data_IF_765371572684
#
_entry.id   IF_765371572684
#
_cell.length_a   1.000
_cell.length_b   1.000
_cell.length_c   1.000
_cell.angle_alpha   90.00
_cell.angle_beta   90.00
_cell.angle_gamma   90.00
#
_symmetry.space_group_name_H-M   'P 1'
#
loop_
_entity.id
_entity.type
_entity.pdbx_description
1 polymer ?
#
# COMPACT_ATOMS: atom_id res chain seq x y z
N UNK A 1 -71.14 -39.99 1.76
CA UNK A 1 -70.96 -38.61 1.32
C UNK A 1 -71.32 -37.77 3.12
N UNK A 2 -70.00 -37.27 3.39
CA UNK A 2 -69.73 -36.16 4.58
C UNK A 2 -69.31 -35.36 4.05
N UNK A 3 -69.64 -33.76 4.72
CA UNK A 3 -69.36 -32.73 3.75
C UNK A 3 -68.02 -32.29 4.77
N UNK A 4 -67.07 -31.58 4.04
CA UNK A 4 -65.55 -31.54 4.46
C UNK A 4 -65.86 -29.86 5.19
N UNK A 5 -65.69 -30.15 6.41
CA UNK A 5 -65.31 -28.36 7.44
C UNK A 5 -64.26 -27.82 6.50
N UNK A 6 -64.18 -26.68 6.45
CA UNK A 6 -63.56 -25.33 6.41
C UNK A 6 -62.85 -24.67 7.86
N UNK A 7 -61.50 -25.15 7.74
CA UNK A 7 -60.76 -24.69 9.05
C UNK A 7 -60.05 -23.45 8.56
N UNK A 8 -60.27 -22.23 9.88
CA UNK A 8 -60.09 -20.83 9.91
C UNK A 8 -58.45 -20.75 9.30
N UNK A 9 -58.00 -19.48 8.82
CA UNK A 9 -56.67 -19.05 8.12
C UNK A 9 -56.07 -18.80 9.78
N UNK A 10 -54.56 -19.32 10.39
CA UNK A 10 -54.06 -18.42 10.60
C UNK A 10 -53.28 -17.08 11.01
N UNK A 11 -53.70 -16.16 11.37
CA UNK A 11 -52.92 -14.76 11.60
C UNK A 11 -51.91 -15.02 11.64
N UNK A 12 -50.77 -14.97 10.63
CA UNK A 12 -49.23 -14.57 11.40
C UNK A 12 -48.58 -13.23 11.57
N UNK A 13 -48.31 -12.98 12.85
CA UNK A 13 -47.64 -11.86 13.16
C UNK A 13 -46.63 -11.35 12.82
N UNK A 14 -46.06 -10.39 11.90
CA UNK A 14 -45.22 -10.01 11.75
C UNK A 14 -44.68 -9.15 12.88
N UNK A 15 -43.56 -10.01 13.43
CA UNK A 15 -42.26 -9.09 14.14
C UNK A 15 -41.37 -8.59 13.61
N UNK A 16 -41.82 -7.16 13.58
CA UNK A 16 -40.88 -6.34 13.13
C UNK A 16 -39.39 -6.31 13.66
N UNK A 17 -38.35 -6.60 13.38
CA UNK A 17 -36.95 -6.69 14.48
C UNK A 17 -36.69 -5.12 13.86
N UNK A 18 -36.58 -4.07 14.87
CA UNK A 18 -36.15 -2.80 14.68
C UNK A 18 -34.60 -3.05 14.67
N UNK A 19 -33.89 -3.16 13.78
CA UNK A 19 -32.11 -3.28 13.81
C UNK A 19 -31.60 -1.66 14.21
N UNK A 20 -31.28 -1.51 15.54
CA UNK A 20 -30.83 -1.04 16.25
C UNK A 20 -29.44 0.08 15.83
N UNK A 21 -29.42 0.49 14.72
CA UNK A 21 -27.99 0.54 14.26
C UNK A 21 -27.31 1.82 15.26
N UNK A 22 -26.12 1.44 16.01
CA UNK A 22 -25.23 1.33 17.02
C UNK A 22 -24.80 2.46 16.09
N UNK A 23 -24.46 3.37 15.95
CA UNK A 23 -23.21 4.18 15.30
C UNK A 23 -22.13 4.60 16.28
N UNK A 24 -21.37 3.34 15.99
CA UNK A 24 -19.86 3.62 16.68
C UNK A 24 -19.93 5.41 16.93
N UNK A 25 -19.30 5.24 17.92
CA UNK A 25 -18.88 6.58 18.23
C UNK A 25 -17.76 7.33 17.34
N UNK A 26 -17.65 8.29 16.59
CA UNK A 26 -16.71 9.02 16.03
C UNK A 26 -15.59 8.79 16.82
N UNK A 27 -14.32 8.17 16.24
CA UNK A 27 -12.92 8.33 17.38
C UNK A 27 -12.73 9.94 17.16
N UNK A 28 -12.53 10.59 18.27
CA UNK A 28 -11.59 12.00 17.82
C UNK A 28 -10.24 12.26 17.76
N UNK A 29 -10.95 13.13 16.83
CA UNK A 29 -9.91 13.43 15.50
C UNK A 29 -8.22 13.11 15.61
N UNK A 30 -8.06 11.70 15.27
CA UNK A 30 -6.51 11.99 14.67
C UNK A 30 -6.12 13.14 13.66
N UNK A 31 -4.78 13.74 14.16
CA UNK A 31 -4.57 15.02 13.22
C UNK A 31 -3.93 14.26 11.79
N UNK A 32 -4.86 14.59 10.76
CA UNK A 32 -4.80 14.50 9.30
C UNK A 32 -3.65 15.90 8.65
N UNK A 33 -2.53 15.25 9.30
CA UNK A 33 -1.80 16.40 8.18
C UNK A 33 -1.97 16.33 6.91
N UNK A 34 -2.66 16.89 6.29
CA UNK A 34 -3.11 17.10 4.71
C UNK A 34 -1.56 18.00 4.01
N UNK A 35 -0.48 16.96 3.37
CA UNK A 35 0.32 17.30 2.88
C UNK A 35 -0.10 19.11 2.07
N UNK A 36 1.28 20.33 2.06
CA UNK A 36 0.79 20.97 1.64
C UNK A 36 0.10 21.35 0.72
N UNK A 37 -0.88 22.22 0.20
CA UNK A 37 -1.77 22.38 -1.06
C UNK A 37 -0.93 22.34 -2.30
N UNK A 38 -1.89 21.40 -2.90
CA UNK A 38 -1.27 21.23 -4.15
C UNK A 38 -0.76 22.02 -4.93
N UNK A 39 0.47 22.35 -5.03
CA UNK A 39 1.42 23.61 -5.99
C UNK A 39 1.79 22.60 -7.47
N UNK A 40 0.95 22.96 -8.37
CA UNK A 40 0.90 22.89 -9.78
C UNK A 40 1.74 24.11 -10.25
N UNK A 41 3.31 23.18 -10.74
CA UNK A 41 4.40 24.36 -10.89
C UNK A 41 3.86 25.30 -12.20
N UNK A 42 3.85 26.29 -11.70
CA UNK A 42 3.53 27.02 -12.65
C UNK A 42 4.44 27.54 -14.00
N UNK A 43 5.03 26.44 -14.06
CA UNK A 43 6.05 26.98 -15.56
C UNK A 43 5.70 25.05 -16.00
N UNK A 44 4.72 24.55 -15.38
CA UNK A 44 4.09 23.29 -16.55
C UNK A 44 3.64 23.28 -17.76
N UNK A 45 3.79 22.94 -18.74
CA UNK A 45 3.02 23.17 -20.20
C UNK A 45 1.55 23.21 -19.82
N UNK A 46 1.68 22.04 -19.31
CA UNK A 46 0.20 21.28 -18.59
C UNK A 46 -0.35 21.48 -17.28
N UNK A 47 -1.34 21.89 -17.10
CA UNK A 47 -1.81 21.98 -15.99
C UNK A 47 -3.22 21.69 -15.90
N UNK A 48 -3.07 20.59 -14.84
CA UNK A 48 -4.27 19.75 -14.64
C UNK A 48 -4.74 20.20 -13.13
N UNK A 49 -5.98 20.66 -12.86
CA UNK A 49 -6.15 21.41 -11.12
C UNK A 49 -7.66 21.14 -11.43
N UNK A 50 -8.03 21.31 -9.83
CA UNK A 50 -9.64 21.42 -9.56
C UNK A 50 -9.87 23.08 -8.81
N UNK A 51 -10.93 23.10 -8.87
CA UNK A 51 -11.29 24.32 -8.09
C UNK A 51 -11.35 24.63 -6.49
N UNK A 52 -10.83 23.49 -6.11
CA UNK A 52 -10.45 23.54 -4.70
C UNK A 52 -9.26 23.44 -4.17
N UNK A 53 -8.18 24.00 -3.77
CA UNK A 53 -6.90 23.73 -3.38
C UNK A 53 -6.38 22.73 -2.51
N UNK A 54 -7.50 22.19 -1.93
CA UNK A 54 -7.08 20.75 -1.15
C UNK A 54 -7.70 19.63 -2.19
N UNK A 55 -8.45 19.72 -2.77
CA UNK A 55 -9.16 18.44 -3.90
C UNK A 55 -10.29 17.29 -3.17
N UNK A 56 -10.41 18.25 -2.13
CA UNK A 56 -11.64 17.58 -1.27
C UNK A 56 -13.12 18.28 -1.32
N UNK A 57 -13.89 17.48 -1.10
CA UNK A 57 -15.37 17.44 -1.37
C UNK A 57 -15.80 16.65 -0.53
N UNK A 58 -17.30 16.82 -0.02
CA UNK A 58 -18.39 16.14 0.52
C UNK A 58 -19.35 15.07 -0.24
N UNK A 59 -19.26 13.99 -0.24
CA UNK A 59 -20.29 13.29 -1.21
C UNK A 59 -21.56 13.94 -1.30
N UNK A 60 -21.68 14.16 -2.51
CA UNK A 60 -22.75 14.74 -3.16
C UNK A 60 -22.39 16.50 -3.79
N UNK A 61 -21.23 16.83 -3.34
CA UNK A 61 -20.92 18.27 -3.79
C UNK A 61 -20.33 17.97 -5.01
N UNK A 62 -20.19 18.90 -5.94
CA UNK A 62 -20.07 19.03 -7.45
C UNK A 62 -17.94 19.51 -7.30
N UNK A 63 -17.44 18.94 -7.92
CA UNK A 63 -16.03 19.10 -8.04
C UNK A 63 -16.04 19.48 -9.61
N UNK A 64 -14.81 20.60 -9.52
CA UNK A 64 -14.86 20.94 -11.35
C UNK A 64 -13.64 20.88 -11.91
N UNK A 65 -13.26 20.19 -12.54
CA UNK A 65 -11.87 20.16 -13.17
C UNK A 65 -11.35 21.12 -14.23
N UNK A 66 -10.15 21.76 -14.14
CA UNK A 66 -9.51 22.73 -14.59
C UNK A 66 -8.37 22.49 -15.63
N UNK A 67 -8.52 22.39 -17.15
CA UNK A 67 -6.91 22.14 -17.97
C UNK A 67 -6.58 23.27 -18.47
N UNK A 68 -5.15 23.88 -18.33
CA UNK A 68 -4.27 25.15 -18.62
C UNK A 68 -3.46 24.97 -18.82
N UNK A 69 -3.30 25.46 -20.63
CA UNK A 69 -1.57 25.66 -21.22
C UNK A 69 -0.79 26.22 -21.19
N UNK A 70 0.36 26.51 -20.89
CA UNK A 70 1.30 27.73 -20.63
C UNK A 70 1.87 27.49 -22.08
N UNK A 71 1.45 28.25 -22.44
CA UNK A 71 2.42 28.10 -24.22
C UNK A 71 2.26 29.58 -24.42
N UNK A 72 3.17 30.28 -25.25
CA UNK A 72 3.59 31.27 -25.89
C UNK A 72 4.39 31.29 -27.44
N UNK A 73 3.96 31.32 -28.73
CA UNK A 73 2.37 32.00 -28.74
C UNK A 73 1.21 30.64 -28.21
N UNK A 74 0.07 31.37 -28.11
CA UNK A 74 -0.93 30.36 -27.71
C UNK A 74 -2.06 29.97 -29.16
N UNK A 75 -2.16 28.45 -29.44
CA UNK A 75 -2.77 28.87 -31.20
C UNK A 75 -4.10 28.78 -31.31
N UNK A 76 -4.15 30.34 -31.87
CA UNK A 76 -5.78 30.39 -32.30
C UNK A 76 -6.53 29.42 -31.82
N UNK A 77 -6.61 28.18 -32.66
CA UNK A 77 -7.61 27.34 -32.49
C UNK A 77 -7.78 26.32 -31.43
N UNK A 78 -6.68 27.02 -30.75
CA UNK A 78 -6.72 26.13 -29.06
C UNK A 78 -6.02 24.73 -29.07
N UNK A 79 -5.69 23.95 -28.33
CA UNK A 79 -5.50 22.78 -28.10
C UNK A 79 -6.43 21.66 -27.57
N UNK A 80 -5.99 20.59 -29.14
CA UNK A 80 -6.74 19.37 -28.30
C UNK A 80 -6.33 18.72 -27.52
N UNK A 81 -7.17 18.33 -26.16
CA UNK A 81 -6.95 17.08 -25.55
C UNK A 81 -7.64 16.11 -25.72
N UNK A 82 -7.10 14.76 -25.77
CA UNK A 82 -8.03 13.54 -25.52
C UNK A 82 -7.84 13.69 -23.82
N UNK A 83 -9.11 13.15 -23.17
CA UNK A 83 -9.36 12.90 -21.51
C UNK A 83 -9.95 11.81 -21.52
N UNK A 84 -10.02 11.14 -20.32
CA UNK A 84 -10.72 10.47 -19.51
C UNK A 84 -11.16 10.45 -18.22
N UNK A 85 -12.51 10.68 -17.88
CA UNK A 85 -12.95 11.16 -16.55
C UNK A 85 -14.17 10.15 -15.76
N UNK A 86 -13.51 9.69 -14.52
CA UNK A 86 -14.68 8.72 -13.95
C UNK A 86 -14.03 8.13 -12.61
N UNK A 87 -14.27 7.74 -11.85
CA UNK A 87 -13.79 6.66 -10.37
C UNK A 87 -12.39 6.44 -11.37
N UNK A 88 -11.51 6.55 -9.84
CA UNK A 88 -10.15 6.36 -10.24
C UNK A 88 -9.66 5.02 -10.66
N UNK A 89 -9.02 4.81 -11.42
CA UNK A 89 -8.52 3.74 -12.18
C UNK A 89 -9.51 2.80 -13.06
N UNK A 90 -11.01 3.65 -13.05
CA UNK A 90 -12.08 3.20 -13.71
C UNK A 90 -12.33 4.36 -14.53
N UNK A 91 -11.44 4.63 -15.19
CA UNK A 91 -11.99 6.32 -15.83
C UNK A 91 -12.70 6.31 -16.84
N UNK A 92 -13.46 5.37 -17.38
CA UNK A 92 -14.32 5.17 -18.73
C UNK A 92 -13.62 5.73 -19.89
N UNK A 93 -14.26 5.98 -20.54
CA UNK A 93 -13.87 5.89 -22.18
C UNK A 93 -13.44 7.47 -22.37
N UNK A 94 -12.55 7.30 -23.84
CA UNK A 94 -11.96 8.19 -23.78
C UNK A 94 -12.58 9.76 -24.99
N UNK A 95 -12.38 10.72 -24.36
CA UNK A 95 -12.96 11.65 -24.86
C UNK A 95 -12.55 12.87 -25.69
N UNK A 96 -12.98 13.75 -26.45
CA UNK A 96 -11.90 14.82 -27.24
C UNK A 96 -12.24 16.27 -26.73
N UNK A 97 -11.73 17.07 -26.18
CA UNK A 97 -11.91 18.49 -26.18
C UNK A 97 -10.78 19.73 -27.06
N UNK A 98 -11.42 20.47 -27.08
CA UNK A 98 -10.69 21.92 -27.34
C UNK A 98 -10.13 22.74 -26.31
N UNK A 99 -9.05 22.98 -25.84
CA UNK A 99 -8.42 23.94 -24.30
C UNK A 99 -8.22 24.73 -25.01
N UNK A 100 -9.09 26.21 -24.73
CA UNK A 100 -8.68 27.83 -25.34
C UNK A 100 -7.92 28.01 -24.34
N UNK A 101 -7.36 29.47 -24.46
CA UNK A 101 -5.99 30.46 -23.63
C UNK A 101 -6.38 30.88 -22.52
N UNK A 102 -7.74 30.46 -22.11
CA UNK A 102 -8.56 30.88 -20.64
C UNK A 102 -7.98 29.69 -20.18
N UNK A 103 -8.00 28.68 -20.68
CA UNK A 103 -7.87 27.12 -20.05
C UNK A 103 -9.87 26.90 -20.23
N UNK A 104 -9.76 25.57 -19.61
CA UNK A 104 -10.85 24.58 -20.05
C UNK A 104 -11.67 24.22 -18.58
N UNK A 105 -12.99 24.43 -18.26
CA UNK A 105 -13.52 23.83 -17.47
C UNK A 105 -14.13 22.61 -17.45
N UNK A 106 -14.13 21.68 -17.03
CA UNK A 106 -14.41 20.43 -17.54
C UNK A 106 -16.09 19.95 -16.94
N UNK A 107 -17.37 19.55 -16.60
CA UNK A 107 -18.60 19.50 -16.29
C UNK A 107 -18.17 19.17 -14.75
N UNK A 108 -18.96 19.77 -13.71
CA UNK A 108 -18.83 19.57 -12.36
C UNK A 108 -19.20 18.07 -12.61
N UNK A 109 -18.54 17.26 -11.42
CA UNK A 109 -18.56 15.82 -11.10
C UNK A 109 -18.95 15.33 -9.66
N UNK A 110 -20.11 14.69 -9.13
CA UNK A 110 -20.49 14.62 -7.86
C UNK A 110 -20.24 12.45 -7.91
N UNK A 111 -19.61 12.42 -6.47
CA UNK A 111 -20.47 10.81 -6.19
C UNK A 111 -21.02 10.87 -4.87
N UNK A 112 -22.22 9.85 -5.16
CA UNK A 112 -22.72 9.56 -4.09
C UNK A 112 -22.14 8.94 -2.83
N UNK A 113 -21.39 8.51 -2.95
CA UNK A 113 -20.65 7.32 -2.24
C UNK A 113 -19.07 8.10 -2.35
N UNK A 114 -18.51 7.86 -0.64
CA UNK A 114 -16.88 7.86 -0.48
C UNK A 114 -16.11 7.83 -1.42
N UNK A 115 -15.09 8.24 -2.46
CA UNK A 115 -14.68 7.79 -3.15
C UNK A 115 -13.51 9.05 -4.11
N UNK A 116 -13.01 8.31 -5.05
CA UNK A 116 -12.23 9.22 -6.02
C UNK A 116 -12.60 9.67 -7.48
N UNK A 117 -12.56 10.34 -7.77
CA UNK A 117 -12.56 10.68 -8.87
C UNK A 117 -11.74 11.47 -10.33
N UNK A 118 -11.26 10.77 -10.91
CA UNK A 118 -9.68 11.00 -11.73
C UNK A 118 -9.90 11.80 -12.75
N UNK A 119 -9.27 12.36 -13.55
CA UNK A 119 -9.66 13.41 -14.54
C UNK A 119 -7.84 12.67 -15.28
N UNK A 120 -8.04 12.47 -16.41
CA UNK A 120 -6.62 11.69 -16.90
C UNK A 120 -6.70 12.81 -18.04
N UNK A 121 -5.27 13.36 -18.88
CA UNK A 121 -5.64 14.29 -19.79
C UNK A 121 -3.98 13.92 -21.10
N UNK A 122 -4.41 14.02 -22.12
CA UNK A 122 -3.30 14.04 -22.80
C UNK A 122 -3.22 15.16 -24.04
N UNK A 123 -2.18 15.30 -24.67
CA UNK A 123 -2.19 16.28 -25.75
C UNK A 123 -0.89 16.10 -26.28
N UNK A 124 -0.68 16.67 -27.66
CA UNK A 124 0.50 16.93 -28.29
C UNK A 124 0.88 18.51 -28.47
N UNK A 125 1.74 18.60 -27.81
CA UNK A 125 2.05 20.12 -28.32
C UNK A 125 3.67 20.31 -28.53
N UNK A 126 3.80 20.75 -29.66
CA UNK A 126 4.68 21.38 -30.42
C UNK A 126 5.62 19.94 -30.93
N UNK A 127 5.06 18.92 -30.96
CA UNK A 127 5.57 17.43 -31.13
C UNK A 127 5.74 16.74 -30.11
N UNK A 128 5.78 17.05 -29.07
CA UNK A 128 5.32 16.52 -27.44
C UNK A 128 4.62 15.79 -26.94
N UNK A 129 4.39 14.96 -26.56
CA UNK A 129 3.03 14.27 -25.61
C UNK A 129 3.39 14.83 -24.43
N UNK A 130 2.15 15.71 -24.00
CA UNK A 130 2.08 16.17 -22.43
C UNK A 130 0.44 14.89 -22.17
N UNK A 131 0.79 14.70 -21.19
CA UNK A 131 0.13 14.30 -19.63
C UNK A 131 0.02 14.87 -18.60
N UNK A 132 -1.31 15.21 -17.90
CA UNK A 132 -1.60 15.62 -16.80
C UNK A 132 -2.61 14.97 -15.96
N UNK A 133 -3.16 14.91 -14.57
CA UNK A 133 -3.83 14.54 -14.73
C UNK A 133 -4.03 15.27 -12.96
N UNK A 134 -5.39 15.38 -12.42
CA UNK A 134 -5.62 15.77 -10.65
C UNK A 134 -7.18 14.73 -10.60
N UNK A 135 -7.00 14.17 -9.29
CA UNK A 135 -8.16 13.16 -8.84
C UNK A 135 -8.62 14.00 -7.71
N UNK A 136 -9.90 14.02 -7.43
CA UNK A 136 -10.79 14.84 -6.43
C UNK A 136 -11.41 13.31 -5.51
N UNK A 137 -11.26 14.05 -4.54
CA UNK A 137 -11.22 13.04 -3.27
C UNK A 137 -13.20 13.09 -2.36
N UNK A 138 -13.85 12.39 -2.28
CA UNK A 138 -15.52 12.86 -2.17
C UNK A 138 -14.84 11.50 -1.10
N UNK A 139 -15.16 12.86 0.34
CA UNK A 139 -15.70 11.99 2.23
C UNK A 139 -14.62 10.97 2.22
N UNK A 140 -13.03 11.05 1.77
CA UNK A 140 -11.99 10.15 1.83
C UNK A 140 -12.28 9.47 3.29
N UNK A 141 -12.27 9.84 4.02
CA UNK A 141 -12.32 9.48 5.05
C UNK A 141 -13.36 8.70 6.15
N UNK A 142 -13.86 8.14 5.06
CA UNK A 142 -15.54 8.08 5.11
C UNK A 142 -15.08 6.36 4.37
N UNK A 143 -14.37 6.14 3.43
CA UNK A 143 -14.57 4.99 2.64
C UNK A 143 -13.86 3.53 3.25
N UNK A 144 -15.04 2.92 3.18
CA UNK A 144 -14.87 1.41 3.83
C UNK A 144 -14.39 0.20 3.08
N UNK A 145 -13.39 -0.58 3.04
CA UNK A 145 -13.08 -1.48 2.52
C UNK A 145 -13.98 -2.50 2.12
N UNK A 146 -13.86 -2.82 1.10
CA UNK A 146 -14.63 -4.47 0.59
C UNK A 146 -14.43 -5.73 0.85
N UNK A 147 -12.91 -5.70 1.19
CA UNK A 147 -12.22 -6.88 1.54
C UNK A 147 -12.60 -7.36 2.50
N UNK A 148 -13.11 -8.72 2.56
CA UNK A 148 -14.06 -9.91 3.87
C UNK A 148 -12.85 -10.08 5.07
N UNK A 149 -13.34 -10.10 5.55
CA UNK A 149 -12.27 -11.15 6.73
C UNK A 149 -12.44 -12.17 7.30
N UNK A 150 -11.52 -13.51 7.37
CA UNK A 150 -11.96 -14.63 7.62
C UNK A 150 -12.26 -14.86 8.91
N UNK A 151 -13.51 -15.78 9.38
CA UNK A 151 -13.25 -15.99 10.64
C UNK A 151 -12.22 -16.80 11.22
N UNK A 152 -11.34 -17.26 10.10
CA UNK A 152 -10.04 -17.71 11.42
C UNK A 152 -8.81 -17.12 11.20
N UNK A 153 -9.05 -15.88 10.75
CA UNK A 153 -7.54 -15.52 9.99
C UNK A 153 -6.32 -14.80 10.88
N UNK A 154 -6.60 -14.98 12.57
CA UNK A 154 -5.80 -15.06 13.11
C UNK A 154 -5.11 -16.21 13.96
N UNK A 155 -6.23 -17.48 13.78
CA UNK A 155 -5.76 -18.97 14.08
C UNK A 155 -5.03 -19.34 12.71
N UNK A 156 -5.13 -19.04 11.63
CA UNK A 156 -4.28 -19.30 10.67
C UNK A 156 -2.86 -18.29 10.99
N UNK A 157 -2.79 -17.60 11.21
CA UNK A 157 -1.04 -16.36 11.09
C UNK A 157 -0.66 -17.47 12.46
N UNK A 158 -1.61 -17.50 13.21
CA UNK A 158 -0.74 -18.45 14.70
C UNK A 158 -0.48 -19.71 14.43
N UNK A 159 -0.92 -20.44 13.07
CA UNK A 159 -0.46 -21.36 13.05
C UNK A 159 0.77 -21.35 12.03
N UNK A 160 1.06 -20.47 11.24
CA UNK A 160 1.91 -20.03 10.33
C UNK A 160 3.10 -19.77 11.34
N UNK A 161 2.87 -18.83 12.01
CA UNK A 161 4.12 -18.69 13.03
C UNK A 161 5.12 -19.60 13.73
N UNK A 162 4.09 -20.63 14.14
CA UNK A 162 4.33 -21.97 14.70
C UNK A 162 4.88 -22.64 13.66
N UNK A 163 4.61 -22.90 12.46
CA UNK A 163 5.62 -23.41 11.91
C UNK A 163 6.51 -22.97 11.45
N UNK A 164 7.01 -21.42 11.50
CA UNK A 164 8.00 -20.28 11.52
C UNK A 164 8.75 -20.94 12.92
N UNK A 165 8.13 -20.80 13.90
CA UNK A 165 9.04 -21.38 15.01
C UNK A 165 10.04 -22.57 14.91
N UNK A 166 9.30 -23.46 14.61
CA UNK A 166 9.64 -24.75 14.29
C UNK A 166 11.23 -25.19 13.49
N UNK A 167 11.28 -23.96 12.64
CA UNK A 167 12.41 -24.13 11.70
C UNK A 167 13.96 -23.59 12.57
N UNK A 168 14.84 -24.16 12.46
CA UNK A 168 15.86 -23.13 13.28
C UNK A 168 16.42 -22.31 12.20
N UNK A 169 16.98 -21.29 12.54
CA UNK A 169 16.29 -19.72 11.82
C UNK A 169 18.12 -19.69 11.03
N UNK A 170 19.28 -20.56 11.48
CA UNK A 170 20.64 -21.00 11.15
C UNK A 170 21.19 -19.17 10.41
N UNK A 171 21.00 -18.54 11.30
CA UNK A 171 21.70 -16.97 11.08
C UNK A 171 23.04 -17.07 10.20
N UNK A 172 23.26 -16.37 8.91
CA UNK A 172 24.92 -16.23 8.86
C UNK A 172 25.33 -15.25 8.77
N UNK A 173 25.96 -14.04 8.80
CA UNK A 173 26.68 -13.00 8.16
C UNK A 173 27.74 -12.97 7.66
N UNK A 174 28.29 -12.49 6.82
CA UNK A 174 29.21 -12.14 5.74
C UNK A 174 29.42 -11.22 5.49
N UNK A 175 30.96 -10.49 5.83
CA UNK A 175 30.86 -8.73 5.86
C UNK A 175 31.13 -8.53 4.43
N UNK A 176 30.41 -7.13 4.36
CA UNK A 176 30.40 -6.73 3.29
C UNK A 176 31.11 -5.55 2.90
N UNK A 177 32.84 -5.19 3.08
CA UNK A 177 33.64 -4.35 3.20
C UNK A 177 33.54 -3.23 2.24
N UNK A 178 32.81 -3.51 1.21
CA UNK A 178 32.85 -2.75 -0.40
C UNK A 178 31.78 -1.57 0.55
N UNK A 179 30.60 -1.58 0.95
CA UNK A 179 29.07 -1.12 1.55
C UNK A 179 29.97 -0.51 2.97
N UNK A 180 30.68 -0.94 3.57
CA UNK A 180 31.09 -0.63 5.06
C UNK A 180 31.85 0.37 5.20
N UNK A 181 31.95 1.46 6.19
CA UNK A 181 32.91 2.84 6.26
C UNK A 181 33.43 2.41 7.76
N UNK A 182 33.79 4.47 8.20
CA UNK A 182 34.56 4.13 9.20
C UNK A 182 33.01 4.34 10.34
N UNK A 183 31.84 4.93 9.93
CA UNK A 183 31.27 4.93 10.85
C UNK A 183 30.25 3.65 10.85
N UNK A 184 29.84 2.46 9.96
CA UNK A 184 28.82 1.74 9.56
C UNK A 184 29.80 0.46 9.39
N UNK A 185 29.17 -0.70 9.98
CA UNK A 185 29.92 -1.57 9.72
C UNK A 185 28.67 -2.58 8.89
N UNK A 186 28.63 -2.79 7.94
CA UNK A 186 27.38 -3.60 6.72
C UNK A 186 28.14 -4.92 6.22
N UNK A 187 26.94 -6.00 6.67
CA UNK A 187 27.03 -7.09 6.42
C UNK A 187 26.05 -7.71 5.96
N UNK A 188 26.37 -8.82 4.91
CA UNK A 188 25.21 -10.07 4.51
C UNK A 188 24.38 -10.68 4.97
N UNK A 189 23.25 -10.77 5.35
CA UNK A 189 22.71 -11.61 6.22
C UNK A 189 21.77 -12.78 5.50
N UNK A 190 21.98 -14.10 6.09
CA UNK A 190 21.43 -15.08 5.64
C UNK A 190 21.04 -16.16 6.25
N UNK A 191 19.54 -16.49 5.99
CA UNK A 191 18.60 -17.14 7.08
C UNK A 191 17.75 -18.12 6.99
N UNK A 192 17.25 -19.08 7.44
CA UNK A 192 16.38 -20.10 7.04
C UNK A 192 15.31 -19.49 7.49
N UNK A 193 14.25 -20.00 6.80
CA UNK A 193 12.92 -19.85 6.32
C UNK A 193 11.75 -21.20 5.99
N UNK A 194 10.63 -21.30 6.15
CA UNK A 194 9.36 -22.20 6.10
C UNK A 194 9.47 -22.63 4.91
N UNK A 195 9.35 -24.05 4.53
CA UNK A 195 9.02 -24.26 3.34
C UNK A 195 7.73 -24.06 2.21
N UNK A 196 8.06 -23.95 1.24
CA UNK A 196 7.42 -23.02 0.43
C UNK A 196 7.32 -24.34 -1.29
N UNK A 197 6.68 -25.10 -1.48
CA UNK A 197 5.28 -25.14 -0.36
C UNK A 197 5.32 -26.23 0.82
N UNK A 198 4.27 -25.75 1.87
CA UNK A 198 4.53 -26.70 3.17
C UNK A 198 5.09 -28.23 2.62
N UNK A 199 5.68 -28.75 3.43
CA UNK A 199 6.45 -30.19 3.29
C UNK A 199 7.24 -30.32 2.58
N UNK A 200 7.96 -28.87 1.75
CA UNK A 200 8.91 -28.81 0.80
C UNK A 200 10.33 -28.85 1.42
N UNK A 201 11.39 -28.09 1.09
CA UNK A 201 12.49 -27.74 1.77
C UNK A 201 12.09 -26.30 1.90
N UNK A 202 12.98 -25.82 3.37
CA UNK A 202 13.77 -24.63 4.03
C UNK A 202 13.89 -23.64 2.71
N UNK A 203 12.94 -22.66 2.75
CA UNK A 203 13.66 -21.50 1.70
C UNK A 203 14.54 -20.46 2.60
N UNK A 204 15.03 -19.53 1.85
CA UNK A 204 16.26 -18.83 2.37
C UNK A 204 15.19 -17.56 2.22
N UNK A 205 15.69 -16.49 3.33
CA UNK A 205 16.19 -14.91 3.15
C UNK A 205 17.45 -14.17 3.22
N UNK A 206 17.87 -13.41 2.38
CA UNK A 206 19.01 -12.88 2.42
C UNK A 206 18.25 -11.49 2.67
N UNK A 207 19.58 -10.60 3.02
CA UNK A 207 19.58 -9.14 3.91
C UNK A 207 20.63 -8.69 3.89
N UNK A 208 20.53 -6.97 4.02
CA UNK A 208 21.55 -6.50 4.29
C UNK A 208 21.26 -6.20 5.73
N UNK A 209 22.77 -5.93 6.66
CA UNK A 209 22.57 -5.35 8.08
C UNK A 209 23.90 -4.44 7.71
N UNK A 210 23.11 -3.14 8.34
CA UNK A 210 23.77 -2.07 8.12
C UNK A 210 24.06 -1.41 9.83
N UNK A 211 25.21 -1.49 10.49
CA UNK A 211 25.07 -2.13 11.90
C UNK A 211 26.04 -0.38 12.30
N UNK A 212 25.66 0.76 13.51
CA UNK A 212 26.70 2.11 13.96
C UNK A 212 28.06 0.86 14.92
N UNK A 213 29.08 1.47 14.28
CA UNK A 213 30.82 1.01 14.88
C UNK A 213 30.52 1.82 16.45
N UNK A 214 29.57 2.17 16.95
CA UNK A 214 29.50 2.88 18.02
C UNK A 214 29.24 2.00 19.17
N UNK A 215 29.26 2.09 20.11
CA UNK A 215 28.83 1.19 21.41
C UNK A 215 27.43 0.62 21.68
N UNK A 216 26.70 1.71 21.53
CA UNK A 216 25.05 1.89 21.45
C UNK A 216 24.94 1.71 22.96
N UNK A 217 23.62 1.35 23.47
CA UNK A 217 22.69 0.53 22.04
C UNK A 217 21.76 1.36 21.61
N UNK A 218 21.23 0.79 20.01
CA UNK A 218 20.65 1.61 19.17
C UNK A 218 18.94 1.01 19.14
N UNK A 219 18.07 1.75 18.32
CA UNK A 219 17.08 1.23 18.04
C UNK A 219 17.22 0.47 16.46
N UNK A 220 16.49 -0.69 16.11
CA UNK A 220 16.57 -1.31 15.04
C UNK A 220 15.12 -1.08 14.38
N UNK A 221 15.69 -1.27 13.17
CA UNK A 221 14.93 -1.06 11.80
C UNK A 221 15.01 -2.06 10.76
N UNK A 222 13.82 -2.92 10.90
CA UNK A 222 13.34 -3.19 9.29
C UNK A 222 12.94 -3.31 8.54
N UNK A 223 13.79 -2.93 7.12
CA UNK A 223 12.98 -2.49 6.11
C UNK A 223 12.95 -2.92 5.04
N UNK A 224 11.53 -2.92 4.54
CA UNK A 224 10.65 -4.12 3.11
C UNK A 224 10.79 -3.42 2.12
N UNK A 225 10.78 -4.56 1.52
CA UNK A 225 11.11 -3.87 0.33
C UNK A 225 9.66 -3.27 -1.11
N UNK A 226 9.84 -2.31 -1.59
CA UNK A 226 8.70 -2.56 -3.00
C UNK A 226 8.70 -3.29 -3.91
N UNK A 227 7.99 -3.64 -4.45
CA UNK A 227 7.56 -4.56 -5.74
C UNK A 227 8.87 -4.47 -6.85
N UNK A 228 9.43 -5.94 -7.16
CA UNK A 228 10.18 -6.30 -8.54
C UNK A 228 11.32 -7.17 -7.53
N UNK A 229 11.77 -7.47 -8.69
CA UNK A 229 13.35 -8.61 -8.11
C UNK A 229 14.61 -7.52 -8.87
N UNK A 230 15.28 -7.09 -7.85
CA UNK A 230 16.24 -6.64 -7.39
C UNK A 230 17.46 -6.97 -6.20
N UNK A 231 18.99 -6.16 -6.78
CA UNK A 231 19.74 -6.31 -5.55
C UNK A 231 19.50 -5.41 -4.58
N UNK A 232 20.03 -5.10 -3.09
CA UNK A 232 19.64 -4.35 -2.36
C UNK A 232 21.43 -4.06 -1.55
N UNK A 233 21.67 -2.85 -1.38
CA UNK A 233 22.83 -2.28 -0.52
C UNK A 233 22.34 -1.44 0.90
N UNK A 234 21.40 -2.36 1.63
CA UNK A 234 21.44 -1.66 3.07
C UNK A 234 21.22 -0.15 2.84
N UNK A 235 21.19 0.44 4.60
CA UNK A 235 20.84 1.67 4.42
C UNK A 235 22.12 2.52 5.89
N UNK A 236 23.07 1.97 4.90
CA UNK A 236 23.92 2.90 5.79
C UNK A 236 23.99 4.16 6.11
N UNK A 237 23.49 5.37 5.62
CA UNK A 237 23.33 6.37 6.09
C UNK A 237 22.13 6.31 7.34
N UNK A 238 21.14 5.56 7.14
CA UNK A 238 20.21 5.38 8.43
C UNK A 238 21.28 4.38 9.51
N UNK A 239 21.78 3.80 9.42
CA UNK A 239 22.75 3.45 10.31
C UNK A 239 23.28 4.44 11.05
N UNK A 240 24.27 5.42 10.22
CA UNK A 240 25.20 6.54 10.48
C UNK A 240 24.31 7.04 11.44
N UNK A 241 22.74 7.92 11.32
CA UNK A 241 22.29 8.10 12.29
C UNK A 241 21.65 7.60 13.53
N UNK A 242 22.68 6.17 14.11
CA UNK A 242 22.15 5.61 15.10
C UNK A 242 21.45 4.36 15.10
N UNK A 243 21.11 4.28 14.04
CA UNK A 243 20.02 2.43 14.23
C UNK A 243 20.74 1.39 13.27
N UNK A 244 20.57 0.12 14.26
CA UNK A 244 20.30 -1.07 13.66
C UNK A 244 19.63 -1.17 12.37
N UNK A 245 19.66 -1.18 10.87
CA UNK A 245 18.94 -1.54 10.26
C UNK A 245 18.95 -3.21 9.54
N UNK A 246 17.79 -3.36 9.09
CA UNK A 246 17.82 -5.04 8.43
C UNK A 246 17.50 -4.74 7.04
N UNK A 247 17.88 -4.54 5.74
CA UNK A 247 16.80 -4.60 4.83
C UNK A 247 17.15 -5.82 3.96
N UNK A 248 15.85 -6.46 3.54
CA UNK A 248 15.69 -7.78 3.29
C UNK A 248 15.24 -7.65 1.70
N UNK A 249 15.62 -8.67 1.15
CA UNK A 249 15.31 -9.15 0.02
C UNK A 249 14.43 -10.43 0.23
N UNK A 250 12.44 -10.54 -0.50
CA UNK A 250 11.59 -11.54 -0.49
C UNK A 250 11.59 -12.37 -1.45
N UNK A 251 12.60 -12.90 -2.53
CA UNK A 251 12.41 -13.94 -3.53
C UNK A 251 13.54 -15.03 -2.79
N UNK A 252 14.33 -15.00 -1.80
CA UNK A 252 14.75 -16.08 -1.85
C UNK A 252 16.02 -16.58 -2.13
N UNK A 253 16.38 -15.16 -2.80
CA UNK A 253 17.90 -14.82 -3.78
C UNK A 253 18.44 -13.96 -3.00
N UNK A 254 20.29 -14.14 -3.25
CA UNK A 254 21.04 -13.20 -2.92
C UNK A 254 21.06 -11.50 -3.23
N UNK A 255 21.04 -11.00 -2.57
CA UNK A 255 20.64 -9.83 -2.58
C UNK A 255 22.12 -8.77 -3.22
N UNK A 256 23.01 -9.32 -3.90
CA UNK A 256 24.32 -8.77 -4.01
C UNK A 256 24.74 -9.49 -5.64
N UNK A 257 23.63 -9.62 -6.28
CA UNK A 257 23.99 -10.49 -7.44
C UNK A 257 24.16 -9.53 -8.86
N UNK A 258 24.80 -9.80 -9.88
CA UNK A 258 24.64 -8.63 -10.94
C UNK A 258 23.04 -8.74 -11.54
N UNK A 259 22.68 -6.94 -11.86
CA UNK A 259 21.47 -6.55 -12.11
C UNK A 259 20.73 -7.20 -13.01
N UNK A 260 21.67 -7.65 -14.02
CA UNK A 260 21.44 -8.66 -15.12
C UNK A 260 20.98 -10.07 -14.75
N UNK A 261 21.26 -10.52 -13.77
CA UNK A 261 20.46 -11.84 -13.29
C UNK A 261 19.22 -11.20 -12.85
N UNK A 262 19.21 -10.32 -11.90
CA UNK A 262 17.77 -10.17 -11.40
C UNK A 262 16.64 -9.70 -12.82
N UNK A 263 17.06 -8.91 -13.73
CA UNK A 263 16.28 -8.54 -14.53
C UNK A 263 15.86 -9.65 -15.29
N UNK A 264 16.65 -10.89 -15.65
CA UNK A 264 16.41 -12.42 -16.53
C UNK A 264 15.41 -12.44 -15.75
N UNK A 265 15.64 -13.05 -14.07
CA UNK A 265 14.41 -13.43 -13.00
C UNK A 265 13.08 -12.36 -13.15
N UNK A 266 13.55 -11.25 -13.17
CA UNK A 266 12.10 -10.54 -13.00
C UNK A 266 11.43 -10.66 -14.55
N UNK A 267 11.63 -10.79 -15.74
CA UNK A 267 10.84 -11.21 -16.99
C UNK A 267 10.95 -12.62 -17.34
N UNK A 268 10.89 -13.64 -16.34
CA UNK A 268 11.34 -15.27 -16.55
C UNK A 268 10.81 -15.55 -15.18
N UNK A 269 11.73 -16.08 -14.38
CA UNK A 269 11.02 -17.44 -13.24
C UNK A 269 10.35 -16.52 -11.98
N UNK A 270 10.62 -15.42 -11.65
CA UNK A 270 9.81 -14.06 -11.31
C UNK A 270 8.62 -13.66 -11.60
N UNK A 271 8.71 -13.51 -13.00
CA UNK A 271 7.19 -12.56 -13.68
C UNK A 271 6.03 -12.96 -12.93
N UNK A 272 5.28 -11.72 -12.38
CA UNK A 272 4.22 -12.00 -12.05
C UNK A 272 4.13 -12.91 -10.54
N UNK A 273 5.34 -13.00 -9.66
CA UNK A 273 5.32 -13.88 -8.49
C UNK A 273 4.33 -13.29 -7.62
N UNK A 274 3.69 -12.52 -7.80
CA UNK A 274 2.47 -11.67 -6.33
C UNK A 274 1.33 -12.72 -7.19
N UNK A 275 1.07 -13.57 -7.80
CA UNK A 275 -0.12 -14.48 -8.54
C UNK A 275 0.74 -15.68 -7.87
N UNK A 276 1.62 -16.45 -7.58
CA UNK A 276 2.07 -17.50 -7.95
C UNK A 276 1.11 -18.09 -6.46
N UNK A 277 0.67 -19.52 -6.56
CA UNK A 277 -0.37 -20.37 -6.01
C UNK A 277 -1.59 -19.67 -5.30
N UNK A 278 -1.73 -18.35 -5.77
CA UNK A 278 -2.80 -17.08 -4.95
C UNK A 278 -4.32 -18.04 -4.79
N UNK A 279 -4.87 -19.66 -5.39
CA UNK A 279 -5.86 -20.27 -5.15
C UNK A 279 -5.67 -21.15 -3.73
N UNK A 280 -4.36 -20.98 -3.26
CA UNK A 280 -4.24 -22.19 -2.05
C UNK A 280 -3.22 -21.06 -1.02
N UNK A 281 -4.19 -20.39 0.09
CA UNK A 281 -3.92 -19.89 0.83
C UNK A 281 -2.15 -19.98 1.71
N UNK A 282 -2.57 -21.56 1.61
CA UNK A 282 -0.90 -22.46 2.52
C UNK A 282 0.60 -22.14 1.43
N UNK A 283 0.17 -22.43 0.22
CA UNK A 283 0.97 -22.41 -0.91
C UNK A 283 1.20 -20.88 -1.54
N UNK A 284 0.75 -20.22 -1.10
CA UNK A 284 0.69 -18.52 -1.94
C UNK A 284 2.05 -18.00 -1.04
N UNK A 285 2.35 -17.53 -2.98
CA UNK A 285 3.96 -16.85 -2.54
C UNK A 285 4.15 -16.04 -1.11
N UNK A 286 3.08 -14.75 -0.92
CA UNK A 286 3.13 -14.17 0.48
C UNK A 286 3.70 -14.99 1.50
N UNK A 287 3.14 -16.25 1.75
CA UNK A 287 2.68 -16.93 2.86
C UNK A 287 4.76 -16.98 3.36
N UNK A 288 5.87 -17.32 2.73
CA UNK A 288 6.97 -17.34 2.97
C UNK A 288 7.39 -15.53 2.68
N UNK A 289 7.10 -14.95 1.81
CA UNK A 289 7.33 -13.25 2.40
C UNK A 289 7.32 -12.72 3.92
N UNK A 290 5.95 -13.02 3.94
CA UNK A 290 5.16 -12.95 5.43
C UNK A 290 6.31 -12.95 6.88
N UNK A 291 6.17 -14.50 6.46
CA UNK A 291 7.56 -15.08 7.62
C UNK A 291 8.63 -15.18 7.49
N UNK A 292 9.08 -14.40 6.25
CA UNK A 292 10.83 -14.29 6.28
C UNK A 292 11.10 -12.72 6.94
N UNK A 293 10.02 -11.74 6.80
CA UNK A 293 9.92 -10.50 7.43
C UNK A 293 9.80 -10.38 9.22
N UNK A 294 9.24 -11.72 9.50
CA UNK A 294 9.15 -11.78 10.73
C UNK A 294 9.84 -12.43 11.54
N UNK A 295 10.59 -13.67 11.19
CA UNK A 295 12.05 -14.08 10.79
C UNK A 295 13.42 -12.97 11.47
N UNK A 296 13.06 -11.97 10.06
CA UNK A 296 14.11 -10.53 10.36
C UNK A 296 13.81 -9.89 11.66
N UNK A 297 12.38 -9.87 11.89
CA UNK A 297 12.48 -9.57 13.32
C UNK A 297 13.13 -10.07 14.50
N UNK A 298 12.41 -11.17 14.42
CA UNK A 298 13.76 -12.14 15.45
C UNK A 298 15.29 -12.21 15.07
N UNK A 299 15.70 -11.62 14.15
CA UNK A 299 17.30 -11.10 14.13
C UNK A 299 17.43 -10.10 14.64
N UNK A 300 16.79 -9.03 14.80
CA UNK A 300 17.09 -7.89 15.03
C UNK A 300 16.39 -8.07 16.94
N UNK A 301 15.58 -8.68 16.66
CA UNK A 301 15.05 -8.49 18.38
C UNK A 301 16.37 -9.55 19.03
N UNK A 302 17.12 -9.96 18.96
CA UNK A 302 18.13 -10.61 19.73
C UNK A 302 19.61 -10.30 19.04
N UNK A 303 19.69 -8.65 18.04
CA UNK A 303 20.82 -8.29 18.04
C UNK A 303 21.89 -7.37 19.30
N UNK A 304 23.34 -7.76 19.63
CA UNK A 304 23.56 -7.35 20.53
C UNK A 304 23.49 -6.01 20.64
N UNK A 305 23.74 -5.19 20.22
CA UNK A 305 23.29 -3.76 20.15
C UNK A 305 22.10 -2.57 19.68
N UNK A 306 21.00 -4.18 19.68
CA UNK A 306 19.70 -3.16 19.88
C UNK A 306 19.27 -3.11 21.48
N UNK A 307 18.56 -1.99 21.25
CA UNK A 307 18.43 -1.14 22.78
C UNK A 307 17.24 -2.19 23.46
N UNK A 308 16.72 -3.34 23.06
CA UNK A 308 15.60 -4.05 23.91
C UNK A 308 14.47 -3.40 23.87
N UNK A 309 14.07 -2.02 23.38
CA UNK A 309 13.14 -1.69 23.30
C UNK A 309 12.45 -1.35 21.76
N UNK A 310 13.07 -0.27 21.16
CA UNK A 310 12.58 0.23 20.00
C UNK A 310 12.97 -0.79 18.52
N UNK A 311 11.83 -1.40 18.09
CA UNK A 311 11.81 -1.93 17.40
C UNK A 311 10.70 -1.42 15.97
N UNK A 312 11.21 -1.14 14.37
CA UNK A 312 10.45 -0.40 13.74
C UNK A 312 10.44 -1.11 12.61
N UNK A 313 9.45 -1.46 11.30
CA UNK A 313 9.24 -2.15 10.63
C UNK A 313 8.43 -0.64 9.70
N UNK A 314 9.15 -0.83 8.40
CA UNK A 314 9.30 0.58 7.15
C UNK A 314 9.24 0.00 5.87
N UNK A 315 8.47 0.42 4.95
CA UNK A 315 8.52 0.34 3.87
C UNK A 315 7.56 0.83 3.25
N UNK A 316 7.63 1.19 1.67
CA UNK A 316 7.00 1.73 0.59
C UNK A 316 6.28 0.82 -0.36
N UNK A 317 4.91 1.13 -0.77
CA UNK A 317 4.26 0.10 -2.17
C UNK A 317 3.98 -1.45 -1.07
N UNK A 318 4.53 -2.33 -1.62
CA UNK A 318 4.66 -3.34 -1.24
C UNK A 318 5.17 -3.92 -0.32
N UNK A 319 6.41 -3.05 0.09
CA UNK A 319 6.89 -2.58 1.64
C UNK A 319 6.27 -1.80 2.41
N UNK A 320 5.03 -1.38 2.32
CA UNK A 320 4.17 -0.70 3.26
C UNK A 320 3.26 -1.68 3.33
N UNK A 321 3.11 -2.48 2.47
CA UNK A 321 1.87 -3.80 2.66
C UNK A 321 2.64 -5.15 4.04
N UNK A 322 3.88 -4.64 3.80
CA UNK A 322 4.84 -5.56 4.11
C UNK A 322 5.37 -5.16 6.11
N UNK A 323 5.19 -3.83 6.17
CA UNK A 323 5.17 -3.47 7.01
C UNK A 323 4.07 -3.48 8.43
N UNK A 324 3.07 -3.11 7.31
CA UNK A 324 1.45 -3.56 8.45
C UNK A 324 1.51 -5.00 9.04
N UNK A 325 2.19 -5.50 7.68
CA UNK A 325 1.75 -7.16 8.41
C UNK A 325 3.01 -7.66 9.57
N UNK A 326 4.10 -7.12 9.11
CA UNK A 326 4.90 -7.27 10.48
C UNK A 326 4.83 -6.66 11.52
N UNK A 327 3.95 -5.73 11.88
CA UNK A 327 3.46 -5.08 12.96
C UNK A 327 2.59 -5.43 13.29
N UNK A 328 1.62 -5.75 12.53
CA UNK A 328 0.50 -6.88 13.44
C UNK A 328 0.27 -8.12 13.76
N UNK A 329 1.61 -8.70 12.87
CA UNK A 329 1.88 -10.25 13.31
C UNK A 329 2.58 -10.07 14.34
N UNK A 330 3.46 -8.93 14.94
CA UNK A 330 4.80 -9.09 15.72
C UNK A 330 4.39 -7.80 16.92
N UNK A 331 4.44 -8.25 18.01
CA UNK A 331 3.76 -7.11 18.99
C UNK A 331 5.13 -6.33 19.93
N UNK A 332 6.40 -6.70 19.31
CA UNK A 332 7.57 -6.33 19.77
C UNK A 332 7.45 -5.40 18.85
N UNK A 333 6.98 -4.85 17.20
CA UNK A 333 7.25 -3.80 16.80
C UNK A 333 6.93 -2.63 17.51
N UNK A 334 7.22 -1.45 17.74
CA UNK A 334 7.14 -0.16 18.28
C UNK A 334 6.48 0.89 17.45
N UNK A 335 6.70 1.15 16.19
CA UNK A 335 6.36 1.93 15.51
C UNK A 335 6.55 1.40 13.92
N UNK A 336 5.18 1.72 13.32
CA UNK A 336 5.43 1.45 11.68
C UNK A 336 5.63 2.77 10.74
N UNK A 337 6.10 2.57 9.54
CA UNK A 337 6.29 3.88 8.46
C UNK A 337 5.31 3.01 7.37
N UNK A 338 4.45 3.12 7.27
CA UNK A 338 3.82 2.16 5.84
C UNK A 338 3.27 3.58 4.96
N UNK A 339 4.16 3.61 3.20
CA UNK A 339 3.93 4.59 2.44
C UNK A 339 3.06 4.12 1.60
N UNK A 340 1.75 4.43 0.83
CA UNK A 340 1.19 3.96 0.14
C UNK A 340 1.30 2.49 -0.08
N UNK A 341 0.83 1.80 0.90
CA UNK A 341 1.04 0.18 0.84
C UNK A 341 0.16 -0.34 -0.19
N UNK A 342 0.75 -1.57 -0.66
CA UNK A 342 0.60 -2.54 -1.86
C UNK A 342 -0.36 -3.40 -1.43
N UNK A 343 -1.40 -4.00 -1.97
CA UNK A 343 -2.46 -5.16 -1.50
C UNK A 343 -3.15 -4.88 -0.66
N UNK A 344 -3.78 -3.70 -0.78
CA UNK A 344 -5.07 -2.87 0.01
C UNK A 344 -6.01 -2.99 -0.97
N UNK A 345 -6.99 -3.79 0.08
CA UNK A 345 -8.65 -4.05 -0.62
C UNK A 345 -8.72 -4.41 -1.82
N UNK A 346 -8.22 -5.62 -1.92
CA UNK A 346 -7.51 -5.86 -3.54
C UNK A 346 -8.78 -6.67 -3.96
N UNK A 347 -10.03 -6.33 -3.51
CA UNK A 347 -11.54 -6.87 -4.25
C UNK A 347 -12.14 -6.06 -4.86
N UNK A 348 -12.03 -4.53 -4.58
CA UNK A 348 -12.46 -3.35 -5.05
C UNK A 348 -12.43 -3.61 -6.58
N UNK A 349 -11.88 -4.23 -7.59
CA UNK A 349 -12.62 -4.43 -8.82
C UNK A 349 -13.46 -5.87 -8.77
N UNK A 350 -13.92 -6.21 -8.17
CA UNK A 350 -14.90 -7.17 -7.55
C UNK A 350 -16.46 -6.21 -7.32
N UNK A 351 -16.13 -4.98 -6.40
CA UNK A 351 -17.84 -4.46 -6.18
C UNK A 351 -17.71 -2.80 -7.09
N UNK A 352 -17.05 -2.40 -8.28
CA UNK A 352 -16.71 -1.23 -9.16
C UNK A 352 -16.06 -0.03 -8.88
N UNK A 353 -15.10 -0.68 -8.09
CA UNK A 353 -14.56 0.69 -7.71
C UNK A 353 -12.64 0.07 -7.51
N UNK A 354 -11.71 0.94 -7.34
CA UNK A 354 -10.45 0.52 -7.42
C UNK A 354 -9.93 -0.73 -6.35
N UNK A 355 -8.83 -1.38 -6.81
CA UNK A 355 -8.56 -2.23 -5.26
C UNK A 355 -7.02 -1.92 -5.65
N UNK A 356 -6.21 -2.35 -5.28
CA UNK A 356 -4.34 -2.10 -4.83
C UNK A 356 -4.03 -2.73 -5.77
N UNK A 357 -2.25 -2.38 -5.89
CA UNK A 357 -1.35 -3.74 -6.76
C UNK A 357 -1.72 -4.68 -5.28
N UNK A 358 -1.80 -5.44 -7.07
CA UNK A 358 -0.95 -5.52 -8.15
C UNK A 358 -2.06 -5.52 -8.82
N UNK A 359 -3.22 -5.07 -8.54
CA UNK A 359 -4.40 -4.78 -9.38
C UNK A 359 -5.43 -6.47 -9.50
N UNK A 360 -5.35 -7.43 -8.50
CA UNK A 360 -5.86 -8.32 -8.24
C UNK A 360 -7.46 -8.59 -8.80
N UNK A 361 -8.17 -9.34 -9.73
CA UNK A 361 -9.65 -9.33 -10.17
C UNK A 361 -9.66 -8.35 -11.08
N UNK A 362 -9.06 -7.33 -11.42
CA UNK A 362 -9.05 -6.61 -12.70
C UNK A 362 -9.74 -6.82 -13.61
N UNK A 363 -10.94 -6.41 -13.96
CA UNK A 363 -11.74 -6.82 -15.59
C UNK A 363 -11.25 -6.10 -16.37
N UNK A 364 -10.69 -7.04 -17.58
CA UNK A 364 -10.54 -6.25 -19.02
C UNK A 364 -11.68 -5.82 -19.55
N UNK A 365 -11.58 -5.36 -20.67
CA UNK A 365 -12.57 -4.52 -21.56
C UNK A 365 -13.85 -5.21 -21.86
N UNK A 366 -13.64 -6.34 -21.81
CA UNK A 366 -15.14 -7.68 -21.83
C UNK A 366 -15.54 -7.96 -20.74
N UNK A 367 -14.70 -7.51 -19.75
CA UNK A 367 -15.46 -7.48 -18.03
C UNK A 367 -14.91 -8.96 -17.32
N UNK A 368 -13.86 -9.84 -18.32
CA UNK A 368 -13.16 -11.08 -18.18
C UNK A 368 -12.78 -10.76 -16.79
N UNK A 369 -12.35 -11.01 -15.36
CA UNK A 369 -10.74 -11.04 -14.74
C UNK A 369 -10.09 -12.34 -15.26
N UNK A 370 -8.82 -12.08 -15.14
CA UNK A 370 -7.96 -12.91 -15.46
C UNK A 370 -7.31 -13.49 -14.11
N UNK A 371 -7.77 -13.18 -13.01
CA UNK A 371 -7.17 -14.06 -12.26
C UNK A 371 -8.86 -15.30 -11.81
N UNK A 372 -8.29 -16.24 -12.30
CA UNK A 372 -9.28 -17.45 -11.87
C UNK A 372 -8.62 -18.45 -11.81
N UNK A 373 -9.25 -19.27 -10.87
CA UNK A 373 -10.18 -19.38 -10.52
C UNK A 373 -10.60 -18.35 -9.19
N UNK A 374 -12.20 -17.79 -10.04
CA UNK A 374 -12.05 -16.48 -8.45
C UNK A 374 -12.16 -16.31 -7.53
N UNK A 375 -13.12 -17.43 -6.95
CA UNK A 375 -13.44 -17.64 -5.52
C UNK A 375 -12.46 -18.07 -4.54
N UNK A 376 -11.71 -19.18 -4.96
CA UNK A 376 -10.44 -19.42 -4.21
C UNK A 376 -8.94 -18.67 -4.16
N UNK A 377 -8.98 -17.43 -5.13
CA UNK A 377 -8.03 -16.50 -4.80
C UNK A 377 -8.75 -15.56 -4.37
N UNK A 378 -9.73 -14.90 -4.20
CA UNK A 378 -10.44 -14.07 -3.32
C UNK A 378 -10.69 -14.81 -1.79
N UNK A 379 -10.40 -15.90 -1.52
CA UNK A 379 -10.57 -16.79 -0.18
C UNK A 379 -9.32 -16.33 0.02
N UNK A 380 -7.87 -17.11 -0.70
CA UNK A 380 -6.74 -16.48 -0.25
C UNK A 380 -6.65 -15.14 0.02
N UNK A 381 -6.95 -14.49 -1.13
CA UNK A 381 -6.29 -12.76 -0.92
C UNK A 381 -7.12 -11.96 0.32
N UNK A 382 -7.81 -12.31 1.11
CA UNK A 382 -8.55 -12.58 2.11
C UNK A 382 -7.67 -12.67 3.51
N UNK A 383 -6.75 -13.44 3.52
CA UNK A 383 -5.50 -13.87 4.43
C UNK A 383 -4.79 -12.90 4.14
N UNK A 384 -4.23 -12.70 2.88
CA UNK A 384 -3.16 -11.48 2.52
C UNK A 384 -3.06 -10.20 2.28
N UNK A 385 -4.51 -9.58 2.40
CA UNK A 385 -5.15 -8.18 2.15
C UNK A 385 -4.29 -7.26 3.21
N UNK A 386 -3.69 -6.25 2.76
CA UNK A 386 -3.50 -4.93 4.44
C UNK A 386 -4.98 -4.62 4.81
N UNK A 387 -5.96 -4.49 4.40
CA UNK A 387 -6.90 -4.25 5.39
C UNK A 387 -7.22 -5.23 6.67
N UNK A 388 -6.44 -6.42 6.27
CA UNK A 388 -6.94 -7.38 7.45
C UNK A 388 -5.70 -7.40 8.69
N UNK A 389 -4.53 -6.73 8.09
CA UNK A 389 -3.71 -6.53 8.99
C UNK A 389 -3.78 -5.18 9.58
N UNK A 390 -4.16 -4.26 9.04
CA UNK A 390 -4.15 -2.77 9.75
C UNK A 390 -5.42 -2.90 10.67
N UNK A 391 -6.27 -3.71 10.93
CA UNK A 391 -7.06 -3.85 11.92
C UNK A 391 -6.30 -4.34 12.75
N UNK A 392 -5.43 -4.78 12.91
CA UNK A 392 -4.52 -5.63 14.01
C UNK A 392 -3.34 -4.37 14.45
N UNK A 393 -3.36 -3.56 13.82
CA UNK A 393 -2.20 -2.24 14.30
C UNK A 393 -2.26 -2.09 15.72
N UNK A 394 -1.31 -2.25 16.36
CA UNK A 394 -1.32 -1.48 18.29
C UNK A 394 -0.36 -0.54 17.58
N UNK A 395 1.08 -0.54 17.44
CA UNK A 395 1.93 0.35 17.46
C UNK A 395 1.48 1.82 16.59
N UNK A 396 1.96 2.81 17.07
CA UNK A 396 1.82 4.05 15.81
C UNK A 396 2.22 4.02 14.87
N UNK A 397 1.44 4.51 13.72
CA UNK A 397 2.00 4.64 12.41
C UNK A 397 1.49 5.93 11.86
N UNK A 398 2.89 6.28 10.82
CA UNK A 398 2.81 7.05 9.85
C UNK A 398 2.85 6.87 8.73
N UNK A 399 1.98 6.82 7.86
CA UNK A 399 0.83 6.52 7.04
C UNK A 399 0.53 7.25 5.79
N UNK A 400 1.56 7.22 4.65
CA UNK A 400 1.31 8.30 3.20
C UNK A 400 0.47 7.78 2.25
N UNK A 401 -0.55 8.51 1.98
CA UNK A 401 -1.41 8.52 0.90
C UNK A 401 -1.65 9.55 -0.41
N UNK A 402 -1.22 9.13 -1.97
CA UNK A 402 -1.09 10.62 -2.84
C UNK A 402 -2.53 9.79 -3.47
N UNK A 403 -2.99 11.65 -3.80
CA UNK A 403 -4.34 10.94 -4.84
C UNK A 403 -4.22 10.91 -6.30
N UNK A 404 -3.08 10.67 -6.15
CA UNK A 404 -2.68 10.92 -8.36
C UNK A 404 -1.84 9.16 -8.40
N UNK A 405 -1.39 8.94 -7.11
CA UNK A 405 -1.38 7.03 -7.50
C UNK A 405 -2.34 6.42 -8.44
N UNK A 406 -1.52 5.84 -9.11
CA UNK A 406 -2.03 5.50 -9.93
C UNK A 406 -1.21 3.33 -10.05
N UNK A 407 -0.52 3.19 -9.29
CA UNK A 407 0.00 1.80 -8.51
C UNK A 407 -0.53 1.26 -7.38
N UNK A 408 -0.99 2.29 -6.43
CA UNK A 408 -1.54 1.90 -5.19
C UNK A 408 -2.93 3.03 -5.20
N UNK A 409 -3.63 2.93 -5.95
CA UNK A 409 -4.80 3.83 -6.01
C UNK A 409 -5.51 4.46 -4.44
N UNK A 410 -5.75 5.48 -4.18
CA UNK A 410 -5.83 6.32 -3.07
C UNK A 410 -7.64 5.52 -2.37
N UNK A 411 -8.49 5.18 -3.44
CA UNK A 411 -9.38 4.86 -2.98
C UNK A 411 -9.27 3.07 -2.00
N UNK A 412 -8.28 2.32 -2.73
CA UNK A 412 -7.37 1.15 -1.69
C UNK A 412 -7.05 1.38 -0.34
N UNK A 413 -5.92 2.45 -0.81
CA UNK A 413 -5.18 2.70 0.63
C UNK A 413 -5.57 3.86 1.54
N UNK A 414 -6.34 4.08 1.23
CA UNK A 414 -7.62 5.06 2.61
C UNK A 414 -8.40 3.62 3.28
N UNK A 415 -9.29 2.87 2.39
CA UNK A 415 -9.69 2.10 2.84
C UNK A 415 -8.64 0.81 3.88
N UNK A 416 -7.57 1.32 3.72
CA UNK A 416 -6.66 -0.10 4.67
C UNK A 416 -6.30 1.17 5.77
N UNK A 417 -5.76 2.67 5.55
CA UNK A 417 -6.00 3.78 6.90
C UNK A 417 -7.25 4.08 7.38
N UNK A 418 -8.41 3.83 7.28
CA UNK A 418 -9.51 3.98 7.73
C UNK A 418 -10.00 2.97 8.68
N UNK A 419 -9.08 1.87 8.93
CA UNK A 419 -9.56 0.54 9.22
C UNK A 419 -8.73 0.60 10.89
N UNK A 420 -7.02 1.51 10.52
CA UNK A 420 -6.87 1.02 11.81
C UNK A 420 -7.24 1.91 13.15
N UNK A 421 -7.18 1.56 14.02
CA UNK A 421 -7.22 2.40 15.33
C UNK A 421 -6.05 2.23 15.89
N UNK A 422 -5.12 1.89 15.78
CA UNK A 422 -3.88 2.56 16.43
C UNK A 422 -3.48 4.09 16.41
N UNK A 423 -2.77 4.68 17.23
CA UNK A 423 -2.33 5.85 17.33
C UNK A 423 -1.96 6.22 15.10
N UNK A 424 -2.56 7.20 14.71
CA UNK A 424 -1.88 6.93 13.05
C UNK A 424 -2.09 8.74 12.82
N UNK A 425 -0.99 8.57 12.03
CA UNK A 425 -0.69 10.06 11.44
C UNK A 425 -0.90 9.73 10.05
N UNK A 426 -1.63 10.79 9.06
CA UNK A 426 -1.88 10.52 7.88
C UNK A 426 -1.10 12.16 6.95
N UNK A 427 0.14 11.52 6.47
CA UNK A 427 0.58 12.83 5.35
C UNK A 427 -0.34 12.44 3.88
N UNK A 428 -1.02 13.21 3.53
CA UNK A 428 -1.71 13.05 2.33
C UNK A 428 -1.39 14.38 1.21
N UNK A 429 -0.85 13.77 0.33
CA UNK A 429 -0.49 14.67 -0.50
C UNK A 429 -1.50 15.02 -2.23
N UNK A 430 -2.47 15.95 -2.28
CA UNK A 430 -3.40 15.66 -3.71
C UNK A 430 -2.65 15.39 -4.98
N UNK A 431 -1.58 15.73 -5.15
CA UNK A 431 -0.24 15.86 -6.31
C UNK A 431 0.29 14.16 -6.26
N UNK A 432 0.58 13.95 -5.38
CA UNK A 432 1.55 12.77 -5.36
C UNK A 432 1.12 11.78 -6.08
N UNK A 433 2.10 11.35 -6.77
CA UNK A 433 2.15 10.08 -7.39
C UNK A 433 2.64 8.85 -6.62
N UNK A 434 3.04 7.58 -7.17
CA UNK A 434 3.29 6.57 -6.78
C UNK A 434 5.04 6.59 -6.50
N UNK A 435 5.41 7.57 -5.45
CA UNK A 435 6.83 7.88 -5.01
C UNK A 435 7.29 8.48 -3.79
N UNK A 436 8.56 8.07 -2.72
CA UNK A 436 8.60 8.82 -1.72
C UNK A 436 9.23 9.85 -2.08
N UNK A 437 9.21 11.39 -1.91
CA UNK A 437 9.78 12.49 -2.20
C UNK A 437 10.86 12.53 -1.05
N UNK A 438 11.71 13.54 -1.26
CA UNK A 438 13.15 14.40 -0.15
C UNK A 438 12.33 14.38 1.16
N UNK A 439 11.23 15.35 0.98
CA UNK A 439 10.34 15.82 1.83
C UNK A 439 9.71 14.94 2.52
N UNK A 440 9.24 13.90 1.85
CA UNK A 440 8.69 12.75 2.55
C UNK A 440 9.83 11.87 3.56
N UNK A 441 10.95 11.72 3.19
CA UNK A 441 11.77 11.08 3.71
C UNK A 441 12.53 11.61 4.94
N UNK A 442 12.20 13.17 4.82
CA UNK A 442 12.79 13.89 6.14
C UNK A 442 11.91 14.14 7.17
N UNK A 443 10.41 13.40 6.87
CA UNK A 443 9.48 13.29 7.73
C UNK A 443 9.25 12.58 8.48
N UNK A 444 9.79 11.34 7.60
CA UNK A 444 10.17 9.87 8.60
C UNK A 444 10.80 9.75 9.00
N UNK A 445 12.25 10.53 9.03
CA UNK A 445 13.27 10.57 9.69
C UNK A 445 12.92 11.38 10.93
N UNK A 446 12.53 12.51 10.81
CA UNK A 446 12.08 13.34 12.21
C UNK A 446 10.66 12.32 13.12
N UNK A 447 9.96 11.89 12.17
CA UNK A 447 8.68 11.54 12.99
C UNK A 447 9.39 10.03 13.88
N UNK A 448 10.15 9.03 13.25
CA UNK A 448 11.35 8.15 13.49
C UNK A 448 12.03 8.60 15.04
N UNK A 449 12.74 9.66 15.13
CA UNK A 449 13.47 9.72 16.58
C UNK A 449 12.63 10.20 16.98
N UNK A 450 11.47 11.22 17.15
CA UNK A 450 10.57 11.11 17.96
C UNK A 450 9.57 9.82 18.55
N UNK A 451 9.70 8.80 17.87
CA UNK A 451 9.20 7.70 18.07
C UNK A 451 9.82 6.92 18.86
N UNK A 452 11.53 6.70 18.55
CA UNK A 452 12.35 6.13 19.63
C UNK A 452 13.43 6.87 20.55
N UNK A 453 12.36 8.18 20.79
CA UNK A 453 13.46 8.86 21.55
C UNK A 453 14.74 9.42 21.21
N UNK A 454 15.50 9.26 20.16
CA UNK A 454 16.69 10.20 19.61
C UNK A 454 16.25 11.37 19.45
N UNK A 455 17.73 12.33 19.96
CA UNK A 455 17.79 13.19 19.34
C UNK A 455 17.76 13.92 17.59
N UNK A 456 16.78 14.81 17.12
CA UNK A 456 16.80 14.46 15.59
C UNK A 456 17.95 15.30 15.01
#
# INVERSE_FOLDING_TARGET
>A
MKPLTFTKPLAATLLAFSHLIVAAPALAGTPVKIGTVAVVPSDATLQVSLDRADWTYAVGQAATFRVKFNLAPYPAEGVTISYRLGPDMLEGAERTAIVPEQGLSLPATALAQPGFVRLLVKATVQGKVQEGRATAAFSPQNIVPVQTEPADFDQFWQAQKRALAAVAPQFTLTPAPALSNEQVEVSYLTFQNVAQPPGGRPTRIYGVLSVPRGAGPYPAVLQVPGAGVRGYKGTPEMAANGYVTLQIGIHGIPVNLPDELYEQLNFGALESYNRYNLDNRNAYYYRRVYLGALRALDYLAQHPKWDGKNLVAQGGSQGGQLAIMASALDARVTATVASYPAYSDVTGYLHGRAGGWPGLFRQDAQGRVQDQPVDAKVTTSAYYDTVNFARRLRAPVLYYAGFNDMVTPPTSTLAVFNVITAPRELVLDPQQVHLTTPEHRATIERWLAQQVGAKP
#
